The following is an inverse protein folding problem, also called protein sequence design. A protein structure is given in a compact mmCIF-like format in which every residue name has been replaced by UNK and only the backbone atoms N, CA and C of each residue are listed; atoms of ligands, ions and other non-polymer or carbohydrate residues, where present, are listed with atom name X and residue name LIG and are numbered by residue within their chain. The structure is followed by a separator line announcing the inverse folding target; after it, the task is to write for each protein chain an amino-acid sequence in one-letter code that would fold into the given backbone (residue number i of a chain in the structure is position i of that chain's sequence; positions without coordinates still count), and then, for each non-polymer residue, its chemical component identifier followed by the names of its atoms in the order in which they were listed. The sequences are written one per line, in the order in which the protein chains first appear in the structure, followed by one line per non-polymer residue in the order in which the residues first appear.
data_IF_720721379776
#
_entry.id   IF_720721379776
#
_cell.length_a   1.000
_cell.length_b   1.000
_cell.length_c   1.000
_cell.angle_alpha   90.00
_cell.angle_beta   90.00
_cell.angle_gamma   90.00
#
_symmetry.space_group_name_H-M   'P 1'
#
loop_
_entity.id
_entity.type
_entity.pdbx_description
1 polymer ?
#
# COMPACT_ATOMS: atom_id res chain seq x y z
N UNK A 1 0.48 -12.36 1.71
CA UNK A 1 0.44 -11.03 2.00
C UNK A 1 0.90 -11.15 2.79
N UNK A 2 1.77 -9.82 3.92
CA UNK A 2 1.87 -10.20 5.66
C UNK A 2 0.44 -9.64 6.10
N UNK A 3 0.34 -10.14 7.14
CA UNK A 3 -1.39 -9.58 7.60
C UNK A 3 -1.41 -8.11 8.03
N UNK A 4 0.41 -7.53 8.90
CA UNK A 4 -0.17 -6.39 8.40
C UNK A 4 -0.23 -5.07 7.72
N UNK A 5 -0.17 -5.68 6.54
CA UNK A 5 -0.16 -4.68 5.35
C UNK A 5 -1.57 -5.27 5.02
N UNK A 6 -2.34 -5.98 4.94
CA UNK A 6 -3.41 -6.63 4.92
C UNK A 6 -4.41 -5.78 5.96
N UNK A 7 -4.24 -5.83 7.14
CA UNK A 7 -4.90 -5.19 8.21
C UNK A 7 -4.81 -3.28 8.13
N UNK A 8 -3.74 -3.20 7.47
CA UNK A 8 -3.32 -1.72 6.92
C UNK A 8 -4.45 -1.13 5.97
N UNK A 9 -4.40 -2.23 4.80
CA UNK A 9 -5.88 -2.01 3.85
C UNK A 9 -7.11 -2.22 3.95
N UNK A 10 -7.47 -2.92 5.23
CA UNK A 10 -8.45 -2.82 5.54
C UNK A 10 -9.43 -1.71 6.83
N UNK A 11 -8.28 -1.18 7.56
CA UNK A 11 -8.63 0.21 7.79
C UNK A 11 -8.27 1.26 7.32
N UNK A 12 -7.74 1.22 6.06
CA UNK A 12 -7.82 2.14 5.06
C UNK A 12 -9.29 2.13 4.38
N UNK A 13 -9.78 1.16 3.90
CA UNK A 13 -10.89 0.82 3.53
C UNK A 13 -12.11 1.16 3.84
N UNK A 14 -11.88 0.96 5.22
CA UNK A 14 -13.17 1.08 6.43
C UNK A 14 -13.07 2.75 6.50
N UNK A 15 -11.81 2.69 6.28
CA UNK A 15 -11.91 5.14 6.55
C UNK A 15 -12.86 5.62 5.01
N UNK A 16 -12.47 5.00 4.09
CA UNK A 16 -12.76 5.43 2.97
C UNK A 16 -13.69 4.98 2.55
N UNK A 17 -14.78 3.89 3.06
CA UNK A 17 -15.88 3.53 2.43
C UNK A 17 -17.03 2.81 2.81
N UNK A 18 -16.88 3.17 4.24
CA UNK A 18 -17.06 3.08 5.73
C UNK A 18 -17.33 1.34 5.73
N UNK A 19 -17.72 1.33 7.50
CA UNK A 19 -17.50 0.25 8.30
C UNK A 19 -18.58 -0.79 7.71
N UNK A 20 -19.45 -0.61 7.68
CA UNK A 20 -20.40 -1.37 7.36
C UNK A 20 -20.25 -2.10 6.05
N UNK A 21 -19.97 -1.02 5.02
CA UNK A 21 -19.39 -1.24 3.89
C UNK A 21 -18.66 -2.49 3.52
N UNK A 22 -17.27 -2.55 4.46
CA UNK A 22 -16.72 -3.50 4.58
C UNK A 22 -16.59 -4.53 5.11
N UNK A 23 -17.50 -4.30 6.19
CA UNK A 23 -17.30 -5.05 7.20
C UNK A 23 -18.96 -6.43 6.16
N UNK A 24 -19.26 -6.02 5.40
CA UNK A 24 -20.48 -7.10 4.49
C UNK A 24 -19.36 -7.48 3.71
N UNK A 25 -18.50 -6.78 2.87
CA UNK A 25 -17.25 -7.54 2.14
C UNK A 25 -16.56 -8.50 2.62
N UNK A 26 -15.95 -8.50 3.93
CA UNK A 26 -15.43 -8.93 4.41
C UNK A 26 -15.80 -10.48 4.78
N UNK A 27 -17.58 -10.76 5.02
CA UNK A 27 -17.88 -11.41 5.52
C UNK A 27 -18.22 -12.58 3.96
N UNK A 28 -18.68 -11.96 3.02
CA UNK A 28 -18.86 -12.41 1.51
C UNK A 28 -17.87 -12.96 0.98
N UNK A 29 -16.18 -12.34 1.52
CA UNK A 29 -14.89 -12.66 1.39
C UNK A 29 -14.52 -14.10 2.29
N UNK A 30 -15.59 -14.87 3.09
CA UNK A 30 -15.20 -15.81 4.11
C UNK A 30 -14.51 -15.09 5.16
N UNK A 31 -14.36 -13.47 5.42
CA UNK A 31 -13.27 -13.03 6.62
C UNK A 31 -14.61 -13.02 7.71
N UNK A 32 -14.43 -13.03 9.05
CA UNK A 32 -15.24 -12.85 9.90
C UNK A 32 -14.99 -10.85 10.01
N UNK A 33 -16.28 -10.19 10.18
CA UNK A 33 -16.49 -8.56 10.53
C UNK A 33 -15.22 -8.23 11.29
N UNK A 34 -15.22 -8.77 12.11
CA UNK A 34 -14.24 -8.31 13.38
C UNK A 34 -12.53 -9.03 13.05
N UNK A 35 -12.71 -10.08 12.06
CA UNK A 35 -11.14 -10.56 12.08
C UNK A 35 -9.87 -9.73 12.28
N UNK A 36 -9.06 -9.77 13.35
CA UNK A 36 -8.19 -9.42 13.28
C UNK A 36 -6.82 -10.21 12.66
N UNK A 37 -6.36 -9.21 11.88
CA UNK A 37 -4.89 -9.77 10.69
C UNK A 37 -4.10 -9.70 12.07
N UNK A 38 -2.96 -11.21 12.34
CA UNK A 38 -1.86 -11.19 13.14
C UNK A 38 -1.11 -10.42 12.11
N UNK A 39 0.43 -9.38 12.23
CA UNK A 39 1.21 -8.64 12.00
C UNK A 39 1.99 -9.72 11.22
N UNK A 40 2.59 -11.41 11.60
CA UNK A 40 3.41 -12.15 11.03
C UNK A 40 2.59 -13.25 10.39
N UNK A 41 1.19 -13.49 10.21
CA UNK A 41 0.40 -14.36 9.61
C UNK A 41 0.59 -14.06 7.75
N UNK A 42 0.35 -15.29 7.16
CA UNK A 42 0.41 -15.41 6.09
C UNK A 42 -0.66 -15.31 5.16
N UNK A 43 -1.63 -14.38 4.62
CA UNK A 43 -2.73 -14.03 4.06
C UNK A 43 -2.68 -14.59 2.68
N UNK A 44 -3.44 -15.56 2.22
CA UNK A 44 -3.64 -15.77 0.78
C UNK A 44 -4.19 -14.27 -0.29
N UNK A 45 -3.05 -14.42 -1.11
CA UNK A 45 -3.05 -12.93 -2.35
C UNK A 45 -4.34 -13.69 -3.19
N UNK A 46 -4.75 -14.92 -3.21
CA UNK A 46 -6.12 -14.70 -4.04
C UNK A 46 -7.16 -14.10 -3.02
N UNK A 47 -7.72 -14.72 -1.96
CA UNK A 47 -8.16 -14.06 -1.09
C UNK A 47 -8.01 -12.38 -0.80
N UNK A 48 -7.00 -12.29 -1.06
CA UNK A 48 -7.11 -10.90 -1.14
C UNK A 48 -7.72 -9.82 -2.59
N UNK A 49 -7.54 -10.81 -3.61
CA UNK A 49 -7.81 -10.07 -4.55
C UNK A 49 -9.56 -9.73 -5.06
N UNK A 50 -9.81 -11.27 -4.42
CA UNK A 50 -10.99 -11.46 -4.20
C UNK A 50 -11.52 -10.20 -3.12
N UNK A 51 -11.35 -9.89 -2.34
CA UNK A 51 -11.83 -8.83 -1.38
C UNK A 51 -12.11 -7.61 -2.03
N UNK A 52 -10.80 -7.26 -3.05
CA UNK A 52 -11.10 -5.79 -4.16
C UNK A 52 -12.16 -6.23 -5.06
N UNK A 53 -11.91 -7.27 -5.60
CA UNK A 53 -13.51 -7.39 -6.46
C UNK A 53 -14.96 -7.38 -6.07
N UNK A 54 -15.03 -7.98 -4.97
CA UNK A 54 -16.19 -7.74 -3.89
C UNK A 54 -16.35 -6.35 -3.87
N UNK A 55 -15.49 -5.71 -3.06
CA UNK A 55 -15.55 -4.14 -3.16
C UNK A 55 -15.79 -3.49 -4.20
N UNK A 56 -15.26 -3.86 -5.70
CA UNK A 56 -15.66 -3.15 -6.33
C UNK A 56 -16.83 -3.58 -7.29
N UNK A 57 -17.55 -4.53 -6.91
CA UNK A 57 -18.96 -5.00 -7.26
C UNK A 57 -20.17 -3.91 -6.59
N UNK A 58 -19.70 -4.21 -4.79
CA UNK A 58 -20.03 -3.11 -4.23
C UNK A 58 -20.29 -1.50 -4.53
N UNK A 59 -19.48 -1.16 -4.81
CA UNK A 59 -19.09 0.70 -4.48
C UNK A 59 -19.14 0.50 -6.14
N UNK A 60 -19.40 -0.19 -7.04
CA UNK A 60 -18.90 0.48 -8.37
C UNK A 60 -17.79 1.24 -8.68
N UNK A 61 -16.98 0.53 -7.62
CA UNK A 61 -15.51 1.76 -8.21
C UNK A 61 -14.59 0.59 -8.85
N UNK A 62 -14.02 1.09 -10.07
CA UNK A 62 -12.32 0.45 -10.79
C UNK A 62 -11.57 -0.37 -9.56
N UNK A 63 -11.08 -1.82 -10.09
CA UNK A 63 -10.57 -2.22 -9.29
C UNK A 63 -9.12 -1.44 -9.11
N UNK A 64 -8.67 -0.48 -10.05
CA UNK A 64 -7.16 0.08 -11.05
C UNK A 64 -7.55 1.09 -9.20
N UNK A 65 -8.74 1.98 -9.42
CA UNK A 65 -9.28 2.94 -8.78
C UNK A 65 -8.85 2.26 -7.24
N UNK A 66 -9.78 1.35 -6.64
CA UNK A 66 -9.65 1.50 -5.62
C UNK A 66 -8.41 0.84 -4.80
N UNK A 67 -7.33 -0.14 -5.79
CA UNK A 67 -5.87 0.06 -5.47
C UNK A 67 -4.88 1.27 -5.19
N UNK A 68 -5.73 1.87 -6.22
CA UNK A 68 -4.88 3.76 -6.21
C UNK A 68 -5.19 4.04 -4.81
N UNK A 69 -6.67 4.11 -4.42
CA UNK A 69 -6.92 5.33 -3.23
C UNK A 69 -6.47 4.54 -2.32
N UNK A 70 -6.66 2.96 -1.65
CA UNK A 70 -5.90 2.12 -0.98
C UNK A 70 -4.21 2.36 -0.29
N UNK A 71 -2.96 2.39 -1.90
CA UNK A 71 -2.30 3.49 -1.29
C UNK A 71 -2.02 4.67 -0.99
N UNK A 72 -2.99 5.52 -1.66
CA UNK A 72 -2.59 7.02 -1.17
C UNK A 72 -2.77 7.13 -0.13
N UNK A 73 -3.61 6.38 0.59
CA UNK A 73 -4.21 6.82 1.88
C UNK A 73 -2.85 6.24 3.17
N UNK A 74 -2.07 5.19 2.30
CA UNK A 74 -1.68 4.48 3.26
C UNK A 74 0.44 4.92 3.51
N UNK A 75 0.18 5.82 2.67
CA UNK A 75 1.66 6.72 3.35
C UNK A 75 1.26 7.22 4.62
N UNK A 76 -0.28 7.83 4.62
CA UNK A 76 0.07 8.06 6.23
C UNK A 76 0.07 7.40 7.05
N UNK A 77 -0.83 6.29 6.78
CA UNK A 77 -0.44 4.98 8.12
C UNK A 77 0.91 4.39 8.07
N UNK A 78 2.09 4.56 6.91
CA UNK A 78 3.03 4.24 6.62
C UNK A 78 3.99 5.29 7.94
N UNK A 79 3.61 6.62 7.45
CA UNK A 79 4.72 7.38 8.50
C UNK A 79 4.40 7.77 9.70
N UNK A 80 3.04 7.25 10.56
CA UNK A 80 2.98 6.67 11.54
C UNK A 80 3.64 5.63 12.24
N UNK A 81 3.71 4.66 11.74
CA UNK A 81 4.01 3.10 12.15
C UNK A 81 5.55 3.24 11.84
N UNK A 82 6.27 3.82 11.24
CA UNK A 82 7.62 3.78 10.86
C UNK A 82 8.08 5.56 10.56
N UNK A 83 7.75 6.22 11.31
CA UNK A 83 8.43 7.96 11.27
C UNK A 83 9.81 7.59 11.16
N UNK A 84 10.62 7.41 11.19
CA UNK A 84 12.69 7.36 11.05
C UNK A 84 12.78 7.55 9.48
N UNK A 85 11.30 6.53 8.58
CA UNK A 85 11.87 6.37 7.14
C UNK A 85 11.64 8.07 6.41
N UNK A 86 10.78 8.74 6.94
CA UNK A 86 9.87 9.93 6.87
C UNK A 86 10.74 11.01 6.97
N UNK A 87 11.60 10.80 8.47
CA UNK A 87 11.86 12.03 8.96
C UNK A 87 13.30 12.83 8.27
N UNK A 88 12.97 13.89 8.17
CA UNK A 88 14.04 15.02 7.56
C UNK A 88 14.36 14.05 6.21
N UNK A 89 13.53 13.77 5.53
CA UNK A 89 13.05 14.16 3.44
C UNK A 89 12.66 14.49 2.88
N UNK A 90 12.55 14.66 1.83
CA UNK A 90 12.14 15.39 0.97
C UNK A 90 11.13 14.14 0.27
N UNK A 91 10.34 14.23 -1.08
CA UNK A 91 9.48 13.53 -1.88
C UNK A 91 10.93 12.62 -2.55
N UNK A 92 11.93 13.64 -3.13
CA UNK A 92 12.94 12.89 -3.89
C UNK A 92 14.17 12.31 -2.89
N UNK A 93 14.42 11.97 -1.86
CA UNK A 93 15.34 11.57 -0.95
C UNK A 93 14.57 10.69 -0.27
N UNK A 94 12.84 10.76 0.04
CA UNK A 94 12.52 9.21 0.03
C UNK A 94 12.41 8.50 -0.50
N UNK A 95 11.63 8.84 -1.85
CA UNK A 95 11.79 7.40 -3.23
C UNK A 95 13.15 7.00 -3.17
N UNK A 96 14.05 7.40 -3.33
CA UNK A 96 15.35 7.00 -3.77
C UNK A 96 16.02 6.15 -2.89
N UNK A 97 15.24 6.08 -1.38
CA UNK A 97 15.55 5.27 0.05
C UNK A 97 14.80 3.96 -0.05
N UNK A 98 13.96 3.72 -0.95
CA UNK A 98 12.59 2.99 -1.12
C UNK A 98 13.24 1.73 -0.95
N UNK A 99 14.54 1.13 -1.65
CA UNK A 99 15.28 0.19 -2.17
C UNK A 99 15.51 -0.52 -0.29
N UNK A 100 16.73 1.12 0.05
CA UNK A 100 16.98 0.35 1.25
C UNK A 100 15.95 0.28 2.69
N UNK A 101 14.85 1.20 2.57
CA UNK A 101 13.38 0.39 3.21
C UNK A 101 13.31 -0.90 3.28
N UNK A 102 13.02 -1.63 1.68
CA UNK A 102 12.17 -2.99 1.64
C UNK A 102 13.28 -3.57 2.70
N UNK A 103 14.83 -3.42 2.09
CA UNK A 103 15.78 -4.51 2.77
C UNK A 103 15.76 -4.18 4.09
N UNK A 104 15.45 -3.14 4.57
CA UNK A 104 15.51 -2.69 6.40
C UNK A 104 13.94 -4.24 6.77
N UNK A 105 12.91 -3.51 6.21
CA UNK A 105 11.52 -4.58 6.42
C UNK A 105 11.75 -5.84 6.21
N UNK A 106 12.38 -6.51 5.30
CA UNK A 106 12.95 -7.88 5.26
C UNK A 106 13.37 -8.25 6.33
N UNK A 107 14.71 -7.77 7.28
CA UNK A 107 15.04 -7.92 8.35
C UNK A 107 14.47 -7.88 9.59
N UNK A 108 13.71 -7.01 9.92
CA UNK A 108 12.46 -6.68 10.74
C UNK A 108 11.15 -8.25 10.18
N UNK A 109 10.76 -8.65 9.25
CA UNK A 109 9.63 -8.71 9.00
C UNK A 109 9.88 -9.99 8.27
N UNK A 110 9.84 -11.34 9.48
CA UNK A 110 10.45 -12.50 8.38
C UNK A 110 9.57 -13.12 7.50
N UNK A 111 9.99 -13.58 6.38
CA UNK A 111 8.86 -13.72 5.22
C UNK A 111 8.47 -13.00 4.58
N UNK A 112 8.46 -11.18 4.91
CA UNK A 112 8.52 -10.34 3.83
C UNK A 112 8.83 -10.39 2.73
N UNK A 113 7.94 -10.12 1.86
CA UNK A 113 8.36 -10.23 -0.35
C UNK A 113 8.03 -8.73 -0.35
N UNK A 114 8.33 -7.57 -0.35
CA UNK A 114 8.21 -6.38 -0.52
C UNK A 114 8.49 -6.40 -2.07
N UNK A 115 8.23 -5.34 -2.70
CA UNK A 115 8.24 -5.25 -4.17
C UNK A 115 10.04 -5.05 -4.44
N UNK A 116 10.76 -5.21 -5.50
CA UNK A 116 12.21 -4.73 -5.42
C UNK A 116 11.72 -3.29 -6.07
N UNK A 117 11.98 -2.14 -5.51
CA UNK A 117 11.87 -0.34 -6.03
C UNK A 117 13.58 -0.06 -6.80
N UNK A 118 13.74 0.12 -7.79
CA UNK A 118 14.62 0.93 -8.31
C UNK A 118 14.42 2.36 -8.86
N UNK A 119 15.15 3.62 -8.08
CA UNK A 119 14.92 4.52 -8.81
C UNK A 119 16.18 5.01 -9.58
N UNK A 120 16.52 5.27 -11.07
CA UNK A 120 17.26 5.73 -11.66
C UNK A 120 16.92 7.58 -12.02
N UNK A 121 17.67 8.53 -11.15
CA UNK A 121 17.91 9.28 -11.70
C UNK A 121 17.83 9.60 -13.29
N UNK A 122 17.54 11.15 -13.23
CA UNK A 122 17.09 11.16 -15.30
C UNK A 122 17.79 12.74 -14.78
N UNK A 123 17.06 13.76 -13.90
CA UNK A 123 17.58 15.18 -13.40
C UNK A 123 17.05 15.07 -12.02
N UNK A 124 17.42 16.36 -11.48
CA UNK A 124 16.95 16.85 -10.26
C UNK A 124 15.63 17.20 -10.08
N UNK A 125 14.61 16.65 -11.18
CA UNK A 125 12.77 16.75 -11.14
C UNK A 125 12.89 15.74 -12.08
N UNK A 126 13.46 14.87 -12.48
CA UNK A 126 12.99 13.42 -12.94
C UNK A 126 13.80 12.54 -12.34
N UNK A 127 12.94 11.09 -12.40
CA UNK A 127 13.50 9.81 -12.45
C UNK A 127 12.76 8.64 -12.99
N UNK A 128 13.40 7.78 -13.64
CA UNK A 128 13.08 7.02 -13.79
C UNK A 128 12.32 5.75 -12.63
N UNK A 129 11.18 5.19 -12.21
CA UNK A 129 10.94 4.11 -11.12
C UNK A 129 10.99 2.88 -12.05
N UNK A 130 11.72 2.16 -11.33
CA UNK A 130 11.34 0.34 -11.60
C UNK A 130 10.66 -0.08 -10.48
N UNK A 131 9.46 -0.75 -10.77
CA UNK A 131 8.94 -1.64 -9.87
C UNK A 131 9.00 -3.07 -10.02
N UNK A 132 9.57 -3.86 -9.74
CA UNK A 132 9.72 -5.51 -9.69
C UNK A 132 8.82 -5.94 -8.94
N UNK A 133 7.26 -6.59 -9.42
CA UNK A 133 6.86 -7.25 -8.24
C UNK A 133 6.19 -8.28 -9.16
N UNK A 134 6.33 -9.82 -8.01
CA UNK A 134 5.16 -10.55 -8.35
C UNK A 134 3.41 -10.05 -8.52
N UNK A 135 3.12 -9.60 -7.37
CA UNK A 135 1.59 -9.57 -7.35
C UNK A 135 1.35 -8.35 -8.47
N UNK A 136 2.44 -7.70 -9.19
CA UNK A 136 1.89 -6.52 -9.98
C UNK A 136 0.81 -5.31 -9.91
N UNK A 137 1.51 -5.01 -8.50
CA UNK A 137 0.10 -4.18 -7.96
C UNK A 137 0.79 -2.80 -8.04
N UNK A 138 0.36 -2.35 -9.16
CA UNK A 138 1.08 -1.16 -10.14
C UNK A 138 -0.03 -0.27 -9.64
N UNK A 139 -1.28 0.14 -9.64
CA UNK A 139 -2.04 1.16 -9.13
C UNK A 139 -2.09 1.62 -7.95
N UNK A 140 -1.70 0.03 -7.26
CA UNK A 140 -1.45 0.82 -5.27
C UNK A 140 0.14 1.29 -5.51
N UNK A 141 0.86 0.97 -6.12
CA UNK A 141 2.20 2.14 -5.91
C UNK A 141 2.31 3.70 -6.42
N UNK A 142 1.70 3.38 -7.92
CA UNK A 142 1.00 4.68 -8.04
C UNK A 142 0.21 5.57 -6.95
N UNK A 143 -0.61 4.67 -6.08
CA UNK A 143 -1.69 5.82 -5.20
C UNK A 143 -0.21 5.99 -4.00
N UNK A 144 0.69 5.16 -3.16
CA UNK A 144 1.69 5.53 -2.85
C UNK A 144 2.66 6.26 -3.19
N UNK A 145 2.69 6.56 -4.85
CA UNK A 145 3.49 7.91 -5.02
C UNK A 145 2.84 9.20 -4.90
N UNK A 146 1.37 8.65 -5.14
CA UNK A 146 0.64 10.15 -5.26
C UNK A 146 0.54 10.48 -3.42
N UNK A 147 0.58 9.86 -2.68
CA UNK A 147 0.05 10.23 -1.46
C UNK A 147 1.61 10.26 -0.56
N UNK A 148 2.96 10.19 -1.19
CA UNK A 148 4.13 10.41 -0.63
C UNK A 148 4.15 12.11 -0.83
N UNK A 149 3.98 12.31 -2.47
CA UNK A 149 3.90 13.91 -2.99
C UNK A 149 3.07 14.76 -1.68
N UNK A 150 2.04 14.19 -1.62
CA UNK A 150 0.94 14.64 -0.64
C UNK A 150 1.67 14.68 0.55
N UNK A 151 2.25 14.08 1.18
CA UNK A 151 2.40 13.93 2.57
C UNK A 151 3.98 14.98 2.80
N UNK A 152 4.54 15.20 1.89
CA UNK A 152 5.84 16.33 1.51
C UNK A 152 5.33 17.42 1.32
N UNK A 153 4.33 17.86 0.41
CA UNK A 153 3.68 19.04 0.03
C UNK A 153 4.23 19.41 -1.50
N UNK A 154 4.78 18.37 -1.85
CA UNK A 154 5.28 19.04 -3.07
C UNK A 154 4.48 17.73 -4.57
N UNK A 155 4.40 18.55 -5.93
CA UNK A 155 3.68 18.21 -7.11
C UNK A 155 4.58 16.39 -7.76
N UNK A 156 4.02 16.02 -7.87
CA UNK A 156 4.60 14.71 -8.42
C UNK A 156 3.61 14.59 -10.18
N UNK A 157 4.19 14.51 -11.05
CA UNK A 157 3.55 13.96 -12.35
C UNK A 157 4.37 12.54 -12.82
N UNK A 158 2.68 11.32 -12.93
CA UNK A 158 3.02 10.38 -13.16
C UNK A 158 3.08 9.85 -14.98
#
# INVERSE_FOLDING_TARGET
MKGTVVATWIQTAKKLWGEDVVAAVMEQNGWPANRIFLPLEDVDDQTIKKFIELLNHKLNIPVAQLWYEIGRDNILSFSQAYPSFFKGKNLYTFLASMYDVHVEVVKMVAGAKPPRLIMQPISEHEAFFSHDSQRGMLDYFRGLLKGAAEFFHEELNM
#
